data_IF_489988896649
#
_entry.id   IF_489988896649
#
_cell.length_a   1.000
_cell.length_b   1.000
_cell.length_c   1.000
_cell.angle_alpha   90.00
_cell.angle_beta   90.00
_cell.angle_gamma   90.00
#
_symmetry.space_group_name_H-M   'P 1'
#
loop_
_entity.id
_entity.type
_entity.pdbx_description
1 polymer ?
#
# COMPACT_ATOMS: atom_id res chain seq x y z
N UNK A 1 0.09 11.59 -12.42
CA UNK A 1 -0.46 10.50 -11.66
C UNK A 1 -0.36 9.64 -12.36
N UNK A 2 0.18 8.30 -12.09
CA UNK A 2 0.06 6.77 -12.95
C UNK A 2 -1.64 6.62 -13.47
N UNK A 3 -1.95 6.14 -14.50
CA UNK A 3 -3.40 5.65 -14.87
C UNK A 3 -3.87 4.52 -13.75
N UNK A 4 -4.80 4.21 -13.93
CA UNK A 4 -4.98 3.26 -13.16
C UNK A 4 -4.70 1.76 -13.95
N UNK A 5 -4.47 1.61 -15.20
CA UNK A 5 -3.78 0.76 -15.79
C UNK A 5 -2.33 0.23 -15.35
N UNK A 6 -1.89 1.57 -15.45
CA UNK A 6 -0.03 1.31 -14.97
C UNK A 6 -0.10 0.92 -13.43
N UNK A 7 -1.09 1.67 -12.67
CA UNK A 7 -0.84 1.09 -10.81
C UNK A 7 -1.04 -0.45 -11.43
N UNK A 8 -2.32 -1.09 -11.71
CA UNK A 8 -2.36 -2.52 -11.92
C UNK A 8 -1.44 -3.01 -12.35
N UNK A 9 -0.72 -2.80 -13.81
CA UNK A 9 0.02 -3.68 -14.28
C UNK A 9 1.60 -3.57 -13.53
N UNK A 10 2.07 -2.43 -12.76
CA UNK A 10 2.89 -3.08 -11.63
C UNK A 10 2.64 -3.36 -10.26
N UNK A 11 1.49 -3.53 -9.70
CA UNK A 11 1.17 -3.78 -8.59
C UNK A 11 1.44 -5.81 -9.26
N UNK A 12 0.78 -6.20 -10.27
CA UNK A 12 0.58 -7.75 -10.70
C UNK A 12 2.27 -7.60 -10.85
N UNK A 13 2.98 -6.74 -11.49
CA UNK A 13 4.69 -7.48 -11.59
C UNK A 13 5.30 -7.51 -10.18
N UNK A 14 5.01 -6.62 -9.29
CA UNK A 14 5.24 -6.71 -7.75
C UNK A 14 4.92 -7.99 -7.42
N UNK A 15 3.66 -7.95 -7.14
CA UNK A 15 3.42 -9.58 -6.53
C UNK A 15 3.73 -11.02 -7.40
N UNK A 16 4.06 -11.05 -8.60
CA UNK A 16 5.07 -12.24 -9.06
C UNK A 16 6.31 -12.08 -9.25
N UNK A 17 6.67 -10.97 -8.98
CA UNK A 17 8.49 -10.84 -8.30
C UNK A 17 8.69 -11.65 -7.03
N UNK A 18 7.77 -11.19 -5.87
CA UNK A 18 7.79 -11.53 -4.42
C UNK A 18 7.29 -12.68 -4.06
N UNK A 19 6.03 -12.92 -4.91
CA UNK A 19 4.91 -13.83 -4.03
C UNK A 19 5.55 -15.15 -5.33
N UNK A 20 5.98 -15.06 -6.58
CA UNK A 20 5.93 -16.52 -7.46
C UNK A 20 4.39 -16.27 -8.29
N UNK A 21 4.49 -16.94 -9.15
CA UNK A 21 3.04 -16.98 -9.73
C UNK A 21 2.02 -17.86 -9.37
N UNK A 22 2.09 -18.71 -8.82
CA UNK A 22 1.08 -19.49 -7.81
C UNK A 22 0.47 -18.54 -7.00
N UNK A 23 1.39 -18.23 -5.82
CA UNK A 23 0.70 -17.67 -4.84
C UNK A 23 0.14 -16.06 -5.09
N UNK A 24 0.98 -15.24 -6.34
CA UNK A 24 -0.08 -14.05 -7.16
C UNK A 24 -1.32 -14.27 -7.43
N UNK A 25 -1.34 -15.42 -8.04
CA UNK A 25 -2.83 -15.62 -8.55
C UNK A 25 -3.17 -15.48 -7.25
N UNK A 26 -3.23 -16.59 -6.19
CA UNK A 26 -4.19 -16.83 -5.35
C UNK A 26 -4.16 -15.65 -4.55
N UNK A 27 -2.90 -14.50 -4.04
CA UNK A 27 -3.44 -13.85 -3.50
C UNK A 27 -4.53 -12.78 -4.06
N UNK A 28 -4.39 -12.69 -5.73
CA UNK A 28 -5.47 -12.05 -5.95
C UNK A 28 -7.29 -12.47 -6.04
N UNK A 29 -7.29 -13.79 -6.36
CA UNK A 29 -8.30 -14.70 -6.24
C UNK A 29 -8.86 -14.59 -4.07
N UNK A 30 -7.78 -14.29 -3.71
CA UNK A 30 -8.46 -13.71 -1.88
C UNK A 30 -9.21 -12.23 -1.88
N UNK A 31 -7.56 -11.41 -2.39
CA UNK A 31 -8.73 -9.91 -2.09
C UNK A 31 -9.16 -9.42 -2.83
N UNK A 32 -9.94 -10.23 -3.87
CA UNK A 32 -11.11 -9.86 -5.30
C UNK A 32 -12.55 -10.96 -4.04
N UNK A 33 -12.37 -12.02 -3.74
CA UNK A 33 -13.74 -12.87 -3.11
C UNK A 33 -13.84 -12.41 -1.52
N UNK A 34 -12.84 -11.62 -0.83
CA UNK A 34 -13.33 -11.40 0.09
C UNK A 34 -13.13 -9.89 0.38
N UNK A 35 -14.05 -9.16 1.00
CA UNK A 35 -13.78 -7.62 1.55
C UNK A 35 -12.51 -7.47 2.00
N UNK A 36 -11.44 -6.25 1.71
CA UNK A 36 -10.42 -6.27 2.25
C UNK A 36 -10.74 -4.73 2.94
N UNK A 37 -10.77 -5.20 4.48
CA UNK A 37 -10.60 -3.97 5.52
C UNK A 37 -9.60 -3.28 5.64
N UNK A 38 -9.81 -1.75 4.73
CA UNK A 38 -8.82 -0.92 4.64
C UNK A 38 -8.48 -0.29 5.80
N UNK A 39 -9.62 0.12 6.80
CA UNK A 39 -9.72 0.51 8.03
C UNK A 39 -8.68 0.07 8.84
N UNK A 40 -9.02 -1.25 8.80
CA UNK A 40 -8.26 -2.45 9.70
C UNK A 40 -6.80 -2.10 9.22
N UNK A 41 -6.22 -2.46 8.23
CA UNK A 41 -5.05 -2.42 7.54
C UNK A 41 -4.62 -1.05 7.75
N UNK A 42 -5.43 -0.22 7.56
CA UNK A 42 -4.24 1.03 7.86
C UNK A 42 -4.17 1.46 9.52
N UNK A 43 -4.79 1.38 10.38
CA UNK A 43 -4.59 0.67 11.69
C UNK A 43 -2.70 0.04 12.19
N UNK A 44 -2.39 -0.31 11.33
CA UNK A 44 -1.75 -1.83 11.38
C UNK A 44 -0.46 -0.66 11.06
N UNK A 45 -0.01 0.63 9.60
CA UNK A 45 0.61 1.06 9.75
C UNK A 45 1.59 2.21 10.58
N UNK A 46 0.59 2.34 11.44
CA UNK A 46 1.18 3.20 12.39
C UNK A 46 1.57 2.94 13.83
N UNK A 47 0.98 1.08 14.00
CA UNK A 47 1.16 1.01 15.08
C UNK A 47 1.77 1.66 16.78
N UNK A 48 3.24 1.64 16.56
CA UNK A 48 4.50 1.91 16.76
C UNK A 48 4.04 4.09 16.71
N UNK A 49 3.10 4.69 16.06
CA UNK A 49 3.38 6.01 15.97
C UNK A 49 2.06 6.55 16.47
N UNK A 50 2.22 7.58 17.29
CA UNK A 50 1.14 8.46 17.63
C UNK A 50 0.73 9.56 16.84
N UNK A 51 -0.52 9.77 16.56
CA UNK A 51 -1.19 10.46 15.69
C UNK A 51 -0.22 11.94 15.29
N UNK A 52 0.40 12.38 16.45
CA UNK A 52 1.35 13.49 16.22
C UNK A 52 2.83 13.29 15.87
N UNK A 53 2.80 12.34 15.78
CA UNK A 53 4.26 11.76 15.38
C UNK A 53 4.25 11.87 13.68
N UNK A 54 3.01 11.05 13.48
CA UNK A 54 2.57 10.83 12.16
C UNK A 54 2.34 11.94 11.86
N UNK A 55 1.60 13.16 12.20
CA UNK A 55 1.66 14.29 11.37
C UNK A 55 2.93 15.17 11.22
N UNK A 56 3.51 15.02 12.48
CA UNK A 56 4.90 15.99 12.18
C UNK A 56 6.12 15.17 11.07
N UNK A 57 5.86 13.86 10.67
CA UNK A 57 6.77 13.35 9.64
C UNK A 57 6.09 13.97 8.42
N UNK A 58 4.65 13.56 8.47
CA UNK A 58 4.00 14.56 7.13
C UNK A 58 4.69 15.81 6.74
N UNK A 59 4.70 16.63 8.03
CA UNK A 59 4.83 18.12 7.72
C UNK A 59 5.99 18.24 7.69
N UNK A 60 7.05 17.19 7.91
CA UNK A 60 8.81 17.18 7.89
C UNK A 60 8.91 16.58 5.90
N UNK A 61 8.00 15.65 5.49
CA UNK A 61 8.10 15.58 4.39
C UNK A 61 7.99 16.59 3.35
N UNK A 62 6.54 17.16 3.37
CA UNK A 62 5.84 18.43 2.59
C UNK A 62 6.53 19.79 2.70
N UNK A 63 7.45 19.94 3.44
CA UNK A 63 8.84 20.79 3.56
C UNK A 63 9.94 20.51 2.79
N UNK A 64 10.46 19.52 2.75
CA UNK A 64 11.23 18.69 2.26
C UNK A 64 11.09 19.14 0.85
N UNK A 65 9.81 18.60 0.37
CA UNK A 65 9.56 18.81 -1.34
C UNK A 65 9.34 19.92 -1.59
N UNK A 66 9.61 20.96 -0.77
CA UNK A 66 9.05 22.46 -1.21
C UNK A 66 10.59 23.40 -1.64
N UNK A 67 11.84 22.34 -1.09
CA UNK A 67 13.13 22.64 -1.41
C UNK A 67 13.62 22.41 -2.34
#
# INVERSE_FOLDING_TARGET
MLTDTEIKKKGLKVLVENLGDIDAEKFIRLITKEPFDYTQWQSTLWQDETVEQVSEKAMRYRAKRKE
#
